data_IF_145534613936
#
_entry.id   IF_145534613936
#
_cell.length_a   1.000
_cell.length_b   1.000
_cell.length_c   1.000
_cell.angle_alpha   90.00
_cell.angle_beta   90.00
_cell.angle_gamma   90.00
#
_symmetry.space_group_name_H-M   'P 1'
#
loop_
_entity.id
_entity.type
_entity.pdbx_description
1 polymer ?
#
# COMPACT_ATOMS: atom_id res chain seq x y z
N UNK A 1 -3.07 19.63 -12.18
CA UNK A 1 -2.92 19.19 -10.48
C UNK A 1 -1.99 18.58 -10.34
N UNK A 2 -1.10 18.92 -9.76
CA UNK A 2 0.16 18.90 -8.78
C UNK A 2 -0.09 17.74 -8.08
N UNK A 3 0.22 16.69 -8.52
CA UNK A 3 0.00 15.06 -7.60
C UNK A 3 1.43 15.69 -6.86
N UNK A 4 0.45 15.74 -5.09
CA UNK A 4 1.66 15.86 -4.52
C UNK A 4 2.67 14.91 -4.17
N UNK A 5 3.65 14.79 -4.22
CA UNK A 5 4.70 13.41 -3.84
C UNK A 5 3.99 12.43 -3.00
N UNK A 6 3.69 10.92 -3.47
CA UNK A 6 3.61 10.14 -2.24
C UNK A 6 4.64 10.01 -1.34
N UNK A 7 4.49 10.03 -0.08
CA UNK A 7 4.97 10.26 0.87
C UNK A 7 6.11 9.13 1.61
N UNK A 8 6.25 7.96 0.84
CA UNK A 8 6.39 6.50 0.42
C UNK A 8 7.04 6.37 -0.84
N UNK A 9 8.09 5.54 -1.46
CA UNK A 9 8.23 5.08 -2.10
C UNK A 9 7.75 3.49 -2.47
N UNK A 10 7.98 3.13 -3.46
CA UNK A 10 6.54 1.82 -3.36
C UNK A 10 7.33 0.79 -2.86
N UNK A 11 8.77 0.62 -2.45
CA UNK A 11 9.65 -0.71 -1.61
C UNK A 11 9.05 -0.15 -0.04
N UNK A 12 9.04 1.14 0.28
CA UNK A 12 9.17 1.60 1.37
C UNK A 12 7.21 1.44 1.83
N UNK A 13 6.52 1.33 1.08
CA UNK A 13 4.77 1.36 0.90
C UNK A 13 4.96 -0.48 0.87
N UNK A 14 5.35 -1.27 0.06
CA UNK A 14 5.43 -2.82 -0.18
C UNK A 14 5.97 -3.31 1.81
N UNK A 15 7.09 -2.60 2.32
CA UNK A 15 8.15 -2.96 3.42
C UNK A 15 6.42 -3.03 4.58
N UNK A 16 6.06 -1.61 4.86
CA UNK A 16 5.48 -1.23 5.58
C UNK A 16 3.90 -2.24 5.48
N UNK A 17 3.25 -2.52 4.37
CA UNK A 17 2.27 -3.18 3.86
C UNK A 17 2.25 -4.56 5.09
N UNK A 18 4.14 -5.41 4.65
CA UNK A 18 4.59 -6.77 5.30
C UNK A 18 4.33 -6.15 6.33
N UNK A 19 5.13 -5.26 7.08
CA UNK A 19 5.00 -5.52 8.78
C UNK A 19 3.85 -4.76 9.13
N UNK A 20 2.45 -4.15 8.73
CA UNK A 20 1.28 -4.45 8.81
C UNK A 20 1.03 -6.00 9.35
N UNK A 21 1.12 -6.66 8.28
CA UNK A 21 -0.06 -8.18 7.78
C UNK A 21 0.95 -9.06 9.41
N UNK A 22 2.45 -8.72 9.58
CA UNK A 22 2.97 -9.60 10.81
C UNK A 22 2.39 -9.09 11.83
N UNK A 23 2.57 -7.80 11.70
CA UNK A 23 1.37 -7.40 13.22
C UNK A 23 -0.13 -7.87 13.60
N UNK A 24 -0.68 -7.77 12.37
CA UNK A 24 -1.97 -8.32 12.61
C UNK A 24 -1.91 -9.47 12.75
N UNK A 25 -1.42 -10.58 12.72
CA UNK A 25 -1.05 -12.28 13.07
C UNK A 25 -0.85 -12.05 14.22
N UNK A 26 0.00 -10.98 14.70
CA UNK A 26 0.58 -10.87 16.35
C UNK A 26 -0.85 -10.51 16.83
N UNK A 27 -1.54 -10.04 16.77
CA UNK A 27 -2.53 -9.43 17.08
C UNK A 27 -3.64 -9.98 17.99
N UNK A 28 -4.12 -9.97 19.37
CA UNK A 28 -4.91 -10.76 19.84
C UNK A 28 -6.32 -10.10 19.77
N UNK A 29 -6.22 -8.93 19.85
CA UNK A 29 -7.86 -7.98 19.87
C UNK A 29 -8.02 -8.18 18.14
N UNK A 30 -9.27 -8.18 18.27
CA UNK A 30 -10.63 -7.95 16.88
C UNK A 30 -10.64 -7.02 16.41
N UNK A 31 -10.12 -5.29 17.56
CA UNK A 31 -10.42 -4.09 17.40
C UNK A 31 -9.31 -4.09 16.98
N UNK A 32 -7.83 -4.44 17.55
CA UNK A 32 -6.71 -4.01 16.92
C UNK A 32 -6.32 -4.75 15.18
N UNK A 33 -6.50 -5.50 15.41
CA UNK A 33 -6.74 -6.16 13.57
C UNK A 33 -7.49 -5.47 12.83
N UNK A 34 -8.78 -4.75 12.82
CA UNK A 34 -9.27 -4.00 12.21
C UNK A 34 -8.78 -2.80 11.77
N UNK A 35 -8.34 -2.00 12.80
CA UNK A 35 -6.96 -1.34 12.60
C UNK A 35 -6.29 -1.28 11.66
N UNK A 36 -5.43 -2.21 11.86
CA UNK A 36 -3.78 -2.41 11.33
C UNK A 36 -4.59 -2.75 9.98
N UNK A 37 -5.77 -3.33 9.77
CA UNK A 37 -6.39 -3.47 8.13
C UNK A 37 -6.74 -2.57 7.73
N UNK A 38 -7.29 -1.54 8.38
CA UNK A 38 -7.57 -0.41 7.53
C UNK A 38 -6.25 0.27 6.78
N UNK A 39 -5.43 0.54 8.14
CA UNK A 39 -4.15 1.04 7.44
C UNK A 39 -3.43 0.66 6.13
N UNK A 40 -3.47 -1.07 6.30
CA UNK A 40 -3.00 -1.70 5.42
C UNK A 40 -3.90 -1.51 3.81
N UNK A 41 -4.51 -1.31 3.84
CA UNK A 41 -5.85 -0.93 2.94
C UNK A 41 -5.46 0.60 2.22
N UNK A 42 -5.62 1.83 3.12
CA UNK A 42 -5.30 2.69 3.08
C UNK A 42 -3.71 2.81 1.52
N UNK A 43 -2.55 1.69 2.18
CA UNK A 43 -1.72 1.67 1.49
C UNK A 43 -1.53 1.35 -0.01
N UNK A 44 -2.23 -0.10 0.28
CA UNK A 44 -2.85 -0.78 -1.37
C UNK A 44 -3.40 -0.28 -1.92
N UNK A 45 -4.49 0.47 -1.17
CA UNK A 45 -5.60 1.48 -2.52
C UNK A 45 -3.88 3.24 -2.97
N UNK A 46 -3.44 3.18 -2.30
CA UNK A 46 -2.65 4.75 -2.89
C UNK A 46 -1.28 3.86 -3.49
N UNK A 47 -1.91 2.90 -5.00
CA UNK A 47 -0.97 2.76 -5.44
C UNK A 47 -0.37 4.00 -6.45
N UNK A 48 0.83 4.19 -6.25
CA UNK A 48 1.00 5.62 -7.12
C UNK A 48 1.06 5.32 -8.44
N UNK A 49 0.55 6.17 -9.25
CA UNK A 49 -0.16 6.77 -10.53
C UNK A 49 1.92 5.73 -11.52
N UNK A 50 2.30 6.22 -11.13
CA UNK A 50 3.75 5.58 -11.74
C UNK A 50 3.63 3.71 -11.93
N UNK A 51 3.20 3.53 -10.85
CA UNK A 51 2.61 1.67 -10.93
C UNK A 51 1.83 1.36 -11.90
N UNK A 52 0.85 2.23 -11.62
CA UNK A 52 -0.02 1.80 -12.97
C UNK A 52 0.64 2.47 -14.20
N UNK A 53 1.13 3.49 -14.56
CA UNK A 53 1.92 3.79 -15.87
C UNK A 53 3.09 2.76 -16.69
N UNK A 54 3.39 1.93 -15.06
CA UNK A 54 4.96 1.36 -15.55
C UNK A 54 3.53 -0.57 -15.90
N UNK A 55 2.77 -0.81 -15.22
CA UNK A 55 2.00 -1.73 -15.72
C UNK A 55 0.92 -1.50 -16.85
N UNK A 56 0.73 -0.46 -17.39
CA UNK A 56 0.22 0.01 -19.04
C UNK A 56 1.11 -0.30 -19.50
N UNK A 57 2.24 0.25 -19.45
CA UNK A 57 3.51 0.15 -20.18
C UNK A 57 4.14 -1.55 -20.11
N UNK A 58 3.71 -2.12 -19.36
CA UNK A 58 3.90 -3.94 -19.25
C UNK A 58 3.30 -4.71 -20.34
N UNK A 59 2.20 -3.93 -20.27
CA UNK A 59 0.85 -4.65 -20.79
C UNK A 59 0.30 -4.31 -22.64
N UNK A 60 1.48 -2.94 -23.28
CA UNK A 60 1.49 -2.57 -24.26
C UNK A 60 -0.52 -1.86 -24.45
N UNK A 61 -0.51 -1.39 -23.15
CA UNK A 61 -1.77 -0.14 -23.09
C UNK A 61 -1.35 1.24 -23.42
N UNK A 62 -0.02 1.37 -23.38
CA UNK A 62 0.74 2.60 -23.26
C UNK A 62 1.65 2.92 -23.86
#
# INVERSE_FOLDING_TARGET
MTELPNPLTDAERELRIHELGESMVAAESKYVRAILWQQMRELIVQRSQAQVERMEKQKGLR
#
